data_IF_428518239512
#
_entry.id   IF_428518239512
#
_cell.length_a   1.000
_cell.length_b   1.000
_cell.length_c   1.000
_cell.angle_alpha   90.00
_cell.angle_beta   90.00
_cell.angle_gamma   90.00
#
_symmetry.space_group_name_H-M   'P 1'
#
loop_
_entity.id
_entity.type
_entity.pdbx_description
1 polymer ?
#
# COMPACT_ATOMS: atom_id res chain seq x y z
N UNK A 1 -12.06 -2.26 9.49
CA UNK A 1 -10.85 -1.84 9.55
C UNK A 1 -9.88 -2.47 8.41
N UNK A 2 -10.20 -4.04 8.29
CA UNK A 2 -9.67 -5.10 7.59
C UNK A 2 -10.50 -4.73 6.09
N UNK A 3 -11.87 -4.72 6.70
CA UNK A 3 -12.83 -5.04 5.26
C UNK A 3 -12.71 -3.45 4.15
N UNK A 4 -12.03 -2.56 4.25
CA UNK A 4 -11.91 -1.79 3.56
C UNK A 4 -10.43 -1.84 2.57
N UNK A 5 -9.83 -2.52 3.14
CA UNK A 5 -8.57 -2.90 1.97
C UNK A 5 -8.68 -4.20 1.31
N UNK A 6 -10.08 -5.03 1.67
CA UNK A 6 -10.34 -6.25 1.14
C UNK A 6 -11.37 -5.79 -0.11
N UNK A 7 -12.22 -4.44 0.20
CA UNK A 7 -13.07 -3.82 -0.71
C UNK A 7 -12.14 -3.31 -2.10
N UNK A 8 -11.41 -2.67 -1.31
CA UNK A 8 -10.48 -2.07 -2.55
C UNK A 8 -9.19 -3.06 -3.07
N UNK A 9 -8.82 -4.24 -2.54
CA UNK A 9 -8.15 -5.16 -3.40
C UNK A 9 -9.55 -6.07 -4.63
N UNK A 10 -10.53 -6.44 -4.29
CA UNK A 10 -11.71 -7.10 -5.12
C UNK A 10 -11.80 -5.62 -6.61
N UNK A 11 -12.28 -4.38 -5.80
CA UNK A 11 -12.32 -2.80 -6.58
C UNK A 11 -10.67 -3.01 -7.89
N UNK A 12 -9.58 -3.42 -7.51
CA UNK A 12 -8.77 -3.26 -7.95
C UNK A 12 -8.17 -4.36 -8.70
N UNK A 13 -9.04 -5.62 -8.65
CA UNK A 13 -9.22 -7.33 -9.37
C UNK A 13 -9.56 -7.05 -10.98
N UNK A 14 -8.42 -7.00 -11.44
CA UNK A 14 -8.43 -7.00 -12.66
C UNK A 14 -7.99 -5.86 -13.47
N UNK A 15 -7.63 -4.75 -13.01
CA UNK A 15 -7.29 -3.40 -13.21
C UNK A 15 -5.62 -3.74 -13.14
N UNK A 16 -4.95 -4.23 -13.03
CA UNK A 16 -3.37 -4.85 -13.40
C UNK A 16 -2.92 -4.10 -11.88
N UNK A 17 -3.46 -3.68 -11.45
CA UNK A 17 -2.88 -3.35 -10.10
C UNK A 17 -3.18 -4.45 -8.90
N UNK A 18 -2.02 -5.19 -8.19
CA UNK A 18 -2.11 -6.33 -7.26
C UNK A 18 -1.94 -5.42 -5.85
N UNK A 19 -3.26 -5.93 -4.94
CA UNK A 19 -2.76 -5.62 -3.41
C UNK A 19 -2.60 -6.68 -2.75
N UNK A 20 -1.65 -6.08 -1.87
CA UNK A 20 -0.91 -7.53 -0.89
C UNK A 20 -0.92 -7.07 0.43
N UNK A 21 -0.84 -7.26 1.48
CA UNK A 21 -0.05 -7.51 2.97
C UNK A 21 1.06 -7.82 3.35
N UNK A 22 1.75 -7.37 3.62
CA UNK A 22 3.37 -7.78 4.07
C UNK A 22 3.35 -7.39 5.79
N UNK A 23 3.19 -8.75 6.78
CA UNK A 23 3.67 -8.41 7.71
C UNK A 23 5.06 -8.30 8.41
N UNK A 24 5.34 -6.85 8.56
CA UNK A 24 6.42 -6.60 8.81
C UNK A 24 7.05 -6.33 10.10
N UNK A 25 6.89 -7.06 11.08
CA UNK A 25 7.11 -7.45 12.36
C UNK A 25 7.84 -8.53 12.41
N UNK A 26 8.69 -8.53 14.14
CA UNK A 26 9.87 -9.36 14.42
C UNK A 26 11.06 -8.74 14.02
N UNK A 27 11.41 -10.41 13.34
CA UNK A 27 12.99 -10.13 11.98
C UNK A 27 12.67 -9.62 10.79
N UNK A 28 11.69 -9.35 10.34
CA UNK A 28 11.02 -8.53 8.94
C UNK A 28 11.25 -7.18 9.20
N UNK A 29 10.98 -6.57 10.81
CA UNK A 29 11.13 -5.23 10.76
C UNK A 29 11.78 -4.11 10.75
N UNK A 30 13.40 -4.53 10.62
CA UNK A 30 14.48 -3.92 10.27
C UNK A 30 14.36 -4.10 8.34
N UNK A 31 14.59 -5.22 7.90
CA UNK A 31 14.50 -5.51 6.35
C UNK A 31 13.14 -3.74 5.93
N UNK A 32 11.90 -4.01 6.62
CA UNK A 32 10.66 -3.14 6.29
C UNK A 32 10.77 -1.80 6.91
N UNK A 33 11.77 -1.54 7.93
CA UNK A 33 12.38 0.16 8.36
C UNK A 33 13.17 0.58 6.86
N UNK A 34 14.54 0.17 6.71
CA UNK A 34 15.40 -0.01 5.62
C UNK A 34 14.67 0.33 4.31
N UNK A 35 13.83 -0.95 3.66
CA UNK A 35 13.47 -1.30 2.24
C UNK A 35 11.92 -0.02 1.93
N UNK A 36 11.09 -0.47 3.11
CA UNK A 36 10.12 -0.46 2.95
C UNK A 36 9.27 0.96 3.46
N UNK A 37 10.53 1.91 3.91
CA UNK A 37 10.58 3.36 4.71
C UNK A 37 9.44 3.19 5.84
N UNK A 38 9.19 2.22 6.50
CA UNK A 38 8.03 1.46 7.41
C UNK A 38 8.41 2.53 8.71
N UNK A 39 7.77 3.31 9.00
CA UNK A 39 7.76 4.11 10.31
C UNK A 39 6.78 4.33 10.97
N UNK A 40 5.31 3.73 10.89
CA UNK A 40 4.33 3.19 12.00
C UNK A 40 3.58 2.47 10.93
N UNK A 41 2.83 1.46 11.95
CA UNK A 41 1.98 0.71 11.88
C UNK A 41 0.02 1.63 11.14
N UNK A 42 -0.06 1.16 10.42
CA UNK A 42 -0.29 0.47 8.83
C UNK A 42 0.59 1.75 8.27
N UNK A 43 1.66 1.20 7.22
CA UNK A 43 2.36 1.90 6.44
C UNK A 43 1.82 1.37 5.35
N UNK A 44 1.18 2.49 4.53
CA UNK A 44 0.60 2.01 2.59
C UNK A 44 1.65 2.25 1.58
N UNK A 45 1.82 1.31 0.92
CA UNK A 45 3.51 1.43 -0.14
C UNK A 45 2.89 1.00 -1.65
N UNK A 46 3.08 2.28 -2.36
CA UNK A 46 2.37 1.67 -3.62
C UNK A 46 3.79 2.01 -4.60
N UNK A 47 3.78 0.58 -5.42
CA UNK A 47 4.74 0.50 -6.44
C UNK A 47 4.41 0.58 -7.85
N UNK A 48 4.80 1.82 -8.60
CA UNK A 48 4.03 2.33 -9.86
C UNK A 48 4.98 1.18 -10.77
N UNK A 49 4.89 0.54 -11.98
CA UNK A 49 5.44 -0.07 -13.17
C UNK A 49 6.42 0.43 -13.19
N UNK A 50 6.69 1.91 -13.53
CA UNK A 50 7.71 2.73 -13.97
C UNK A 50 9.15 3.08 -13.16
N UNK A 51 8.65 2.61 -11.93
CA UNK A 51 9.59 3.11 -10.81
C UNK A 51 9.89 2.12 -9.94
N UNK A 52 11.35 2.05 -9.27
CA UNK A 52 11.81 1.12 -8.82
C UNK A 52 11.74 1.51 -7.20
N UNK A 53 11.01 2.64 -6.94
CA UNK A 53 11.27 3.04 -5.68
C UNK A 53 9.68 3.37 -5.20
N UNK A 54 9.11 2.56 -3.78
CA UNK A 54 8.27 2.58 -3.30
C UNK A 54 7.68 4.50 -3.34
N UNK A 55 6.32 4.45 -3.43
CA UNK A 55 5.86 5.68 -2.76
C UNK A 55 4.71 5.54 -1.78
N UNK A 56 4.97 6.44 -1.14
CA UNK A 56 4.32 6.33 0.47
C UNK A 56 3.15 7.11 0.02
N UNK A 57 1.89 6.05 0.40
CA UNK A 57 0.79 6.97 1.03
C UNK A 57 0.84 8.17 2.00
N UNK A 58 0.58 9.14 1.68
CA UNK A 58 1.06 10.68 2.49
C UNK A 58 -0.51 10.86 3.20
N UNK A 59 -1.42 10.06 3.35
CA UNK A 59 -2.90 10.63 3.79
C UNK A 59 -3.15 9.92 4.60
N UNK A 60 -3.92 10.16 6.16
CA UNK A 60 -4.32 9.47 6.94
C UNK A 60 -5.59 8.79 7.12
N UNK A 61 -6.15 9.55 5.76
CA UNK A 61 -7.80 8.75 5.42
C UNK A 61 -7.44 7.54 4.92
N UNK A 62 -7.73 6.54 5.00
CA UNK A 62 -7.84 5.09 4.75
C UNK A 62 -8.96 4.41 4.31
N UNK A 63 -9.71 5.08 3.66
CA UNK A 63 -11.33 5.23 3.02
C UNK A 63 -10.78 4.43 1.68
N UNK A 64 -11.69 3.85 1.38
CA UNK A 64 -11.32 2.87 -0.35
C UNK A 64 -11.42 3.99 -1.43
N UNK A 65 -12.20 4.93 -1.06
CA UNK A 65 -12.26 5.98 -1.87
C UNK A 65 -10.89 7.05 -1.85
N UNK A 66 -10.25 7.25 -0.78
CA UNK A 66 -8.99 7.80 -0.90
C UNK A 66 -7.77 7.03 -1.45
N UNK A 67 -8.03 5.83 -1.16
CA UNK A 67 -6.87 4.97 -1.57
C UNK A 67 -7.01 4.36 -3.18
N UNK A 68 -8.25 4.33 -3.70
CA UNK A 68 -8.62 4.29 -5.38
C UNK A 68 -8.24 5.12 -6.15
N UNK A 69 -8.24 6.55 -5.41
CA UNK A 69 -7.76 7.86 -5.93
C UNK A 69 -6.48 8.05 -6.13
N UNK A 70 -5.40 7.29 -5.18
CA UNK A 70 -4.36 7.45 -5.05
C UNK A 70 -3.33 6.40 -6.18
N UNK A 71 -4.25 5.17 -6.16
CA UNK A 71 -3.85 4.34 -6.80
C UNK A 71 -3.69 4.73 -8.10
N UNK A 72 -5.08 5.06 -9.02
CA UNK A 72 -5.51 5.80 -10.02
C UNK A 72 -4.30 6.74 -10.16
N UNK A 73 -4.15 7.74 -9.74
CA UNK A 73 -3.23 9.08 -9.79
C UNK A 73 -2.02 8.45 -9.70
N UNK A 74 -1.35 7.15 -9.70
CA UNK A 74 0.09 6.87 -9.65
C UNK A 74 0.06 5.59 -10.56
N UNK A 75 -1.33 5.25 -11.33
CA UNK A 75 -0.83 4.39 -12.77
C UNK A 75 -0.36 4.29 -13.54
#
# INVERSE_FOLDING_TARGET
MEGSYVELAESLAGTGVKVGKFRADGEQKKYAQQELKLGSFPTILFFPKHSSKPVKYPSEKRDVASLLAFVNALR
#
